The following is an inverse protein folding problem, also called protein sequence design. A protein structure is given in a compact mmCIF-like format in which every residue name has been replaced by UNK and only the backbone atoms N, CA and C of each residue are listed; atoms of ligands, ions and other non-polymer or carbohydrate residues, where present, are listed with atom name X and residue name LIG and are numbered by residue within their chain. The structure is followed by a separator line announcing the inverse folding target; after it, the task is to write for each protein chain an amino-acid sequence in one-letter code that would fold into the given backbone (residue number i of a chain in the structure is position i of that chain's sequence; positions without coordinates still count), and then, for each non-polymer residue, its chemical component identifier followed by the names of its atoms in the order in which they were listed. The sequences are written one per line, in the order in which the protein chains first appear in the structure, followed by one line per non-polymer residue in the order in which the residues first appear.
data_IF_198261565016
#
_entry.id   IF_198261565016
#
_cell.length_a   1.000
_cell.length_b   1.000
_cell.length_c   1.000
_cell.angle_alpha   90.00
_cell.angle_beta   90.00
_cell.angle_gamma   90.00
#
_symmetry.space_group_name_H-M   'P 1'
#
loop_
_entity.id
_entity.type
_entity.pdbx_description
1 polymer ?
#
# COMPACT_ATOMS: atom_id res chain seq x y z
N UNK A 1 3.87 -8.85 21.04
CA UNK A 1 3.06 -8.63 19.77
C UNK A 1 2.20 -7.62 19.63
N UNK A 2 1.42 -7.04 18.49
CA UNK A 2 0.66 -6.06 18.35
C UNK A 2 -0.65 -6.31 19.26
N UNK A 3 -0.80 -7.96 18.95
CA UNK A 3 -1.91 -8.30 19.92
C UNK A 3 -1.96 -7.70 21.77
N UNK A 4 -0.60 -8.04 22.01
CA UNK A 4 -0.03 -7.78 22.99
C UNK A 4 -0.17 -6.65 24.02
N UNK A 5 -0.54 -5.51 22.66
CA UNK A 5 -0.62 -3.78 23.24
C UNK A 5 -1.99 -3.33 22.94
N UNK A 6 -3.16 -4.50 22.84
CA UNK A 6 -4.65 -4.13 22.52
C UNK A 6 -4.81 -3.82 20.99
N UNK A 7 -3.95 -4.25 20.20
CA UNK A 7 -4.42 -3.16 18.65
C UNK A 7 -4.84 -4.45 17.72
N UNK A 8 -6.39 -4.03 17.26
CA UNK A 8 -6.89 -4.93 16.59
C UNK A 8 -5.94 -5.43 15.28
N UNK A 9 -5.60 -7.12 15.11
CA UNK A 9 -4.97 -7.36 13.50
C UNK A 9 -5.38 -6.26 12.44
N UNK A 10 -4.47 -5.76 11.78
CA UNK A 10 -4.68 -4.66 10.37
C UNK A 10 -4.82 -5.65 9.51
N UNK A 11 -4.11 -6.87 9.04
CA UNK A 11 -4.17 -7.94 7.68
C UNK A 11 -3.74 -9.00 8.99
N UNK A 12 -3.94 -9.87 7.92
CA UNK A 12 -3.45 -11.73 8.21
C UNK A 12 -2.88 -11.62 7.11
N UNK A 13 -1.64 -12.61 7.27
CA UNK A 13 -0.25 -12.85 5.90
C UNK A 13 -0.79 -14.40 6.04
N UNK A 14 -1.44 -15.34 4.82
CA UNK A 14 -1.08 -16.29 4.51
C UNK A 14 0.44 -16.41 3.84
N UNK A 15 1.10 -17.81 4.29
CA UNK A 15 1.70 -18.30 3.51
C UNK A 15 2.00 -19.77 3.33
N UNK A 16 1.33 -20.16 2.24
CA UNK A 16 1.50 -21.74 1.79
C UNK A 16 0.08 -22.45 2.31
N UNK A 17 -0.17 -23.67 2.13
CA UNK A 17 -1.23 -24.29 2.21
C UNK A 17 -0.82 -25.10 3.83
N UNK A 18 -0.91 -24.97 4.56
CA UNK A 18 -0.76 -25.59 6.18
C UNK A 18 -1.89 -25.84 6.62
N UNK A 19 -2.81 -26.74 7.16
CA UNK A 19 -3.93 -26.83 7.71
C UNK A 19 -4.36 -25.36 8.54
N UNK A 20 -3.33 -25.23 9.12
CA UNK A 20 -3.76 -23.86 10.07
C UNK A 20 -4.10 -23.06 9.61
N UNK A 21 -3.38 -22.29 8.50
CA UNK A 21 -3.62 -21.33 7.57
C UNK A 21 -4.77 -21.60 6.47
N UNK A 22 -4.27 -22.57 5.65
CA UNK A 22 -5.26 -22.47 4.29
C UNK A 22 -6.85 -23.56 4.43
N UNK A 23 -6.86 -24.38 5.77
CA UNK A 23 -7.30 -25.43 6.39
C UNK A 23 -7.34 -26.83 5.14
N UNK A 24 -8.72 -27.36 5.71
CA UNK A 24 -8.76 -28.90 5.09
C UNK A 24 -9.87 -28.63 4.44
N UNK A 25 -10.28 -27.85 3.23
CA UNK A 25 -11.43 -28.03 2.61
C UNK A 25 -10.97 -27.30 1.33
N UNK A 26 -11.77 -28.11 0.27
CA UNK A 26 -11.82 -27.74 -1.12
C UNK A 26 -12.40 -25.94 -1.32
N UNK A 27 -13.13 -24.97 -0.59
CA UNK A 27 -13.15 -24.25 -1.26
C UNK A 27 -11.96 -23.27 -0.30
N UNK A 28 -10.74 -23.48 -0.12
CA UNK A 28 -9.66 -22.86 0.25
C UNK A 28 -9.02 -22.70 -1.00
N UNK A 29 -8.97 -23.89 -1.90
CA UNK A 29 -8.28 -23.95 -3.37
C UNK A 29 -8.64 -23.13 -4.39
N UNK A 30 -10.02 -22.53 -3.92
CA UNK A 30 -10.38 -20.91 -4.56
C UNK A 30 -10.14 -19.57 -4.02
N UNK A 31 -9.44 -19.85 -3.01
CA UNK A 31 -9.44 -18.68 -2.29
C UNK A 31 -8.63 -18.01 -2.79
N UNK A 32 -8.80 -16.33 -3.49
CA UNK A 32 -7.93 -15.38 -4.20
C UNK A 32 -6.31 -15.48 -3.74
N UNK A 33 -5.48 -15.39 -4.53
CA UNK A 33 -3.98 -15.30 -4.38
C UNK A 33 -3.70 -13.38 -4.24
N UNK A 34 -3.10 -13.43 -3.40
CA UNK A 34 -2.43 -11.66 -3.44
C UNK A 34 -3.16 -11.07 -1.79
N UNK A 35 -3.35 -9.48 -2.43
CA UNK A 35 -4.60 -8.82 -1.69
C UNK A 35 -6.15 -9.32 -1.62
N UNK A 36 -6.20 -9.94 -0.50
CA UNK A 36 -7.94 -9.95 -0.08
C UNK A 36 -8.73 -9.17 0.42
N UNK A 37 -9.51 -8.07 -0.03
CA UNK A 37 -10.30 -7.28 0.92
C UNK A 37 -11.21 -7.86 0.71
N UNK A 38 -12.16 -8.08 -0.20
CA UNK A 38 -13.16 -8.78 -0.17
C UNK A 38 -13.48 -10.41 -0.99
N UNK A 39 -13.42 -11.11 -0.23
CA UNK A 39 -13.26 -12.43 -0.62
C UNK A 39 -14.43 -12.85 -1.42
N UNK A 40 -13.97 -13.70 -2.57
CA UNK A 40 -15.28 -14.28 -3.62
C UNK A 40 -15.37 -15.64 -3.06
N UNK A 41 -14.88 -16.24 -2.28
CA UNK A 41 -15.46 -17.42 -2.01
C UNK A 41 -15.22 -17.67 -0.30
N UNK A 42 -15.97 -18.56 0.67
CA UNK A 42 -16.01 -18.47 1.78
C UNK A 42 -16.44 -19.76 1.95
N UNK A 43 -15.81 -20.34 3.51
CA UNK A 43 -15.99 -21.32 4.12
C UNK A 43 -16.98 -21.45 4.52
N UNK A 44 -18.03 -22.49 5.05
CA UNK A 44 -18.21 -22.63 6.49
C UNK A 44 -18.04 -24.07 7.06
N UNK A 45 -17.00 -24.89 6.76
CA UNK A 45 -16.65 -26.13 6.63
C UNK A 45 -15.48 -26.06 8.51
N UNK A 46 -15.95 -26.97 9.12
CA UNK A 46 -15.43 -26.98 10.19
C UNK A 46 -13.87 -26.91 10.52
N UNK A 47 -13.44 -27.34 9.56
CA UNK A 47 -11.87 -27.77 9.36
C UNK A 47 -11.46 -26.17 8.00
N UNK A 48 -11.76 -25.25 8.10
CA UNK A 48 -11.38 -23.54 7.43
C UNK A 48 -10.22 -23.61 7.84
N UNK A 49 -9.43 -22.80 7.40
CA UNK A 49 -7.97 -22.19 7.98
C UNK A 49 -8.10 -20.97 8.37
N UNK A 50 -7.83 -19.89 8.83
CA UNK A 50 -7.39 -18.97 9.18
C UNK A 50 -7.42 -18.16 8.38
N UNK A 51 -7.30 -18.32 6.83
CA UNK A 51 -8.15 -17.03 5.79
C UNK A 51 -8.92 -17.15 6.08
N UNK A 52 -10.20 -18.01 6.38
CA UNK A 52 -11.59 -17.78 5.76
C UNK A 52 -12.18 -17.16 7.60
N UNK A 53 -11.52 -17.24 8.39
CA UNK A 53 -11.31 -16.65 10.06
C UNK A 53 -11.59 -14.84 9.65
N UNK A 54 -10.02 -14.64 9.28
CA UNK A 54 -9.95 -13.43 8.96
C UNK A 54 -10.43 -12.60 8.36
N UNK A 55 -11.18 -13.16 7.02
CA UNK A 55 -12.45 -12.48 6.45
C UNK A 55 -13.21 -12.08 6.60
N UNK A 56 -13.43 -12.89 7.25
CA UNK A 56 -15.09 -13.18 8.26
C UNK A 56 -14.76 -12.04 9.19
N UNK A 57 -13.89 -11.69 10.13
CA UNK A 57 -14.09 -10.65 10.56
C UNK A 57 -13.84 -9.51 10.29
N UNK A 58 -13.74 -9.08 8.43
CA UNK A 58 -13.00 -7.77 8.02
C UNK A 58 -12.11 -7.58 8.00
N UNK A 59 -11.08 -8.29 8.17
CA UNK A 59 -9.49 -8.10 8.16
C UNK A 59 -8.71 -8.34 7.10
N UNK A 60 -8.19 -8.17 6.12
CA UNK A 60 -7.72 -8.00 4.89
C UNK A 60 -6.88 -9.27 5.02
N UNK A 61 -6.41 -9.92 3.81
CA UNK A 61 -5.72 -11.32 3.95
C UNK A 61 -4.70 -10.91 2.66
N UNK A 62 -3.30 -10.92 3.01
CA UNK A 62 -2.55 -11.66 1.91
C UNK A 62 -2.37 -12.90 1.59
N UNK A 63 -2.53 -13.36 0.48
CA UNK A 63 -2.72 -15.19 0.49
C UNK A 63 -1.68 -15.20 -0.49
N UNK A 64 -0.02 -16.20 -0.09
CA UNK A 64 0.60 -16.35 -0.65
C UNK A 64 1.13 -17.31 -0.69
N UNK A 65 -0.16 -18.50 -1.52
CA UNK A 65 0.18 -19.44 -1.88
C UNK A 65 0.54 -20.39 -3.19
N UNK A 66 0.44 -19.07 -4.39
CA UNK A 66 1.15 -19.12 -5.69
C UNK A 66 1.73 -18.01 -5.37
N UNK A 67 3.13 -17.84 -5.34
CA UNK A 67 4.26 -16.48 -5.71
C UNK A 67 4.29 -16.71 -6.95
N UNK A 68 4.71 -17.36 -7.51
CA UNK A 68 4.88 -17.58 -9.38
C UNK A 68 4.03 -16.47 -10.29
N UNK A 69 2.71 -17.18 -10.14
CA UNK A 69 1.33 -16.20 -10.48
C UNK A 69 1.32 -14.80 -9.98
N UNK A 70 1.60 -14.69 -8.62
CA UNK A 70 2.00 -13.00 -8.11
C UNK A 70 2.60 -12.33 -8.80
N UNK A 71 3.97 -12.81 -9.17
CA UNK A 71 5.07 -12.24 -9.37
C UNK A 71 4.67 -12.23 -10.85
N UNK A 72 4.06 -12.98 -11.54
CA UNK A 72 3.98 -12.58 -13.31
C UNK A 72 2.84 -11.67 -13.64
N UNK A 73 1.62 -11.37 -12.36
CA UNK A 73 0.88 -10.45 -12.43
C UNK A 73 1.05 -9.61 -11.82
N UNK A 74 2.26 -8.73 -11.48
CA UNK A 74 2.69 -7.65 -10.67
C UNK A 74 4.06 -7.32 -11.51
N UNK A 75 4.26 -7.83 -12.72
CA UNK A 75 5.02 -7.79 -13.95
C UNK A 75 6.71 -7.85 -12.93
N UNK A 76 6.73 -8.91 -11.81
CA UNK A 76 7.69 -9.28 -11.09
C UNK A 76 8.87 -10.27 -12.21
N UNK A 77 10.41 -10.16 -12.45
CA UNK A 77 10.86 -11.26 -12.87
C UNK A 77 10.78 -12.48 -12.03
N UNK A 78 10.38 -13.71 -12.20
CA UNK A 78 10.70 -14.83 -11.29
C UNK A 78 11.85 -15.38 -11.81
N UNK A 79 12.72 -15.75 -10.67
CA UNK A 79 14.06 -16.38 -10.55
C UNK A 79 15.32 -15.63 -11.53
N UNK A 80 15.28 -13.75 -11.23
CA UNK A 80 16.24 -13.14 -12.32
C UNK A 80 17.49 -14.02 -12.29
N UNK A 81 18.06 -13.92 -13.42
CA UNK A 81 19.71 -13.93 -13.48
C UNK A 81 20.64 -12.95 -14.54
N UNK A 82 21.04 -12.25 -13.84
CA UNK A 82 21.53 -11.86 -12.27
C UNK A 82 20.18 -11.29 -11.71
N UNK A 83 20.66 -11.92 -10.29
CA UNK A 83 19.81 -11.28 -9.43
C UNK A 83 19.86 -9.67 -9.29
N UNK A 84 19.02 -8.66 -9.25
CA UNK A 84 18.97 -7.50 -8.75
C UNK A 84 19.90 -6.74 -7.82
N UNK A 85 20.71 -6.07 -7.79
CA UNK A 85 21.32 -5.29 -6.49
C UNK A 85 20.04 -4.89 -5.57
N UNK A 86 20.37 -5.42 -4.19
CA UNK A 86 19.80 -4.69 -3.09
C UNK A 86 19.07 -3.19 -3.20
N UNK A 87 17.98 -2.90 -3.65
CA UNK A 87 17.19 -1.64 -3.72
C UNK A 87 16.73 -1.31 -5.44
N UNK A 88 17.45 -2.18 -6.10
CA UNK A 88 17.23 -1.83 -7.58
C UNK A 88 16.53 -2.53 -8.43
N UNK A 89 15.59 -3.53 -7.40
CA UNK A 89 14.62 -4.51 -8.28
C UNK A 89 13.10 -3.46 -8.27
N UNK A 90 12.14 -4.13 -9.12
CA UNK A 90 11.00 -3.67 -9.69
C UNK A 90 9.89 -2.91 -8.30
N UNK A 91 9.95 -3.49 -7.08
CA UNK A 91 9.51 -2.98 -6.33
C UNK A 91 9.86 -1.73 -5.35
N UNK A 92 11.27 -1.15 -5.95
CA UNK A 92 11.86 -0.02 -4.90
C UNK A 92 11.87 1.11 -6.48
N UNK A 93 10.47 2.24 -5.86
CA UNK A 93 10.90 3.54 -6.82
C UNK A 93 11.28 4.45 -5.85
N UNK A 94 12.10 5.55 -6.75
CA UNK A 94 12.32 6.96 -6.10
C UNK A 94 11.51 8.03 -6.57
N UNK A 95 10.65 8.80 -5.51
CA UNK A 95 9.92 9.82 -5.76
C UNK A 95 11.13 11.09 -6.28
N UNK A 96 11.37 11.15 -7.79
CA UNK A 96 12.33 12.41 -8.06
C UNK A 96 11.35 13.58 -7.80
N UNK A 97 11.17 14.69 -6.95
CA UNK A 97 10.73 15.92 -7.13
C UNK A 97 11.72 16.65 -8.44
N UNK A 98 10.93 17.08 -9.02
CA UNK A 98 11.39 18.38 -10.23
C UNK A 98 12.16 19.74 -9.59
N UNK A 99 13.49 19.65 -9.16
CA UNK A 99 14.21 20.66 -8.89
C UNK A 99 13.86 22.31 -9.44
N UNK A 100 13.84 22.12 -10.66
CA UNK A 100 13.60 23.68 -11.21
C UNK A 100 12.14 23.86 -11.09
N UNK A 101 11.45 23.23 -11.44
CA UNK A 101 9.64 23.28 -11.06
C UNK A 101 9.47 23.62 -9.34
N UNK A 102 9.74 23.36 -8.48
CA UNK A 102 10.12 23.54 -7.07
C UNK A 102 10.64 24.74 -7.10
N UNK A 103 11.79 24.65 -7.24
CA UNK A 103 12.30 26.17 -7.62
C UNK A 103 11.08 27.43 -8.06
N UNK A 104 11.02 27.15 -9.42
CA UNK A 104 9.74 27.73 -9.97
C UNK A 104 8.46 28.35 -9.05
N UNK A 105 7.92 26.95 -8.49
CA UNK A 105 6.84 27.23 -7.49
C UNK A 105 7.35 28.31 -5.81
N UNK A 106 8.44 27.87 -5.56
CA UNK A 106 8.79 28.85 -4.29
C UNK A 106 9.39 30.23 -5.11
N UNK A 107 9.64 31.06 -6.06
CA UNK A 107 9.57 31.52 -6.36
C UNK A 107 8.31 32.81 -6.59
N UNK A 108 7.45 31.85 -7.10
CA UNK A 108 5.95 32.57 -7.79
C UNK A 108 5.37 32.72 -6.65
N UNK A 109 5.12 31.96 -5.44
CA UNK A 109 5.06 32.04 -4.38
C UNK A 109 5.37 33.05 -3.34
N UNK A 110 6.62 33.18 -3.24
CA UNK A 110 7.56 34.75 -2.47
C UNK A 110 6.98 35.93 -3.51
N UNK A 111 6.70 35.68 -4.86
CA UNK A 111 6.80 36.97 -5.68
C UNK A 111 5.26 37.43 -5.54
N UNK A 112 4.03 36.12 -5.03
CA UNK A 112 3.05 36.83 -4.95
C UNK A 112 2.59 37.51 -3.41
N UNK A 113 3.47 36.94 -2.99
CA UNK A 113 3.50 37.36 -1.14
C UNK A 113 3.73 38.76 -1.14
N UNK A 114 5.46 39.00 -1.93
CA UNK A 114 5.21 40.60 -2.12
C UNK A 114 4.63 41.47 -3.18
N UNK A 115 4.09 40.98 -3.84
CA UNK A 115 2.95 41.92 -4.60
C UNK A 115 1.73 42.05 -3.65
N UNK A 116 1.33 41.15 -2.85
CA UNK A 116 0.15 41.30 -1.84
C UNK A 116 0.99 42.43 -0.21
N UNK A 117 1.76 42.10 0.06
CA UNK A 117 2.15 42.98 0.74
C UNK A 117 2.46 44.26 0.31
N UNK A 118 3.33 44.67 -0.92
CA UNK A 118 2.94 45.82 -1.43
C UNK A 118 1.87 46.70 -1.67
N UNK A 119 0.50 45.93 -2.01
CA UNK A 119 -0.80 46.49 -2.33
C UNK A 119 -1.38 47.03 -1.17
N UNK A 120 -1.33 46.11 0.34
CA UNK A 120 -1.52 46.22 1.70
C UNK A 120 -1.41 47.88 1.69
N UNK A 121 0.32 47.77 1.78
CA UNK A 121 1.13 49.00 1.80
C UNK A 121 1.25 50.28 1.53
N UNK A 122 0.26 49.67 0.35
CA UNK A 122 0.25 51.47 -0.63
C UNK A 122 -1.68 51.87 -0.46
N UNK A 123 -2.37 50.77 0.11
CA UNK A 123 -3.59 51.42 0.63
C UNK A 123 -3.46 51.89 1.62
N UNK A 124 -2.99 51.54 2.79
CA UNK A 124 -2.38 52.06 4.06
C UNK A 124 -2.36 53.51 4.03
N UNK A 125 -1.40 53.54 2.91
CA UNK A 125 -0.69 55.56 2.55
C UNK A 125 -1.26 56.38 2.24
N UNK A 126 -2.84 55.57 1.26
CA UNK A 126 -3.48 56.39 0.31
C UNK A 126 -5.00 56.83 1.85
N UNK A 127 -5.04 55.57 2.66
CA UNK A 127 -6.03 56.44 3.83
C UNK A 127 -5.01 57.35 4.78
N UNK A 128 -4.17 57.29 4.63
CA UNK A 128 -3.98 58.30 5.59
C UNK A 128 -3.45 59.75 5.02
N UNK A 129 -3.66 60.40 4.02
CA UNK A 129 -3.33 61.28 2.99
C UNK A 129 -5.06 62.26 3.46
#
# INVERSE_FOLDING_TARGET
TAERLGRSVACFVNIGGATANYGNTAASLDFPNGLVTQPTVMSAHPERGLIFEYVSMGVPVINLLDVRGLAVRNGLPVDPIPLPPPGEGGVYFTRAHSRPAAAAALLASASAVLAAAGTLRKGRRGARA
#
